data_IF_711903083032
#
_entry.id   IF_711903083032
#
_cell.length_a   1.000
_cell.length_b   1.000
_cell.length_c   1.000
_cell.angle_alpha   90.00
_cell.angle_beta   90.00
_cell.angle_gamma   90.00
#
_symmetry.space_group_name_H-M   'P 1'
#
loop_
_entity.id
_entity.type
_entity.pdbx_description
1 polymer ?
#
# COMPACT_ATOMS: atom_id res chain seq x y z
N UNK A 1 -9.77 9.51 17.18
CA UNK A 1 -8.57 9.85 17.05
C UNK A 1 -8.36 9.83 16.03
N UNK A 2 -7.39 10.69 15.02
CA UNK A 2 -6.69 11.21 14.06
C UNK A 2 -5.81 10.11 13.59
N UNK A 3 -5.64 10.66 12.47
CA UNK A 3 -4.90 9.31 11.95
C UNK A 3 -4.32 9.11 10.30
N UNK A 4 -3.40 8.91 9.69
CA UNK A 4 -2.43 8.94 8.54
C UNK A 4 -3.01 7.50 7.86
N UNK A 5 -3.84 7.41 6.61
CA UNK A 5 -3.38 5.99 5.90
C UNK A 5 -2.43 5.96 5.03
N UNK A 6 -1.23 5.02 5.47
CA UNK A 6 -0.24 4.62 4.42
C UNK A 6 -0.36 3.16 3.34
N UNK A 7 -0.09 3.67 2.74
CA UNK A 7 0.21 2.81 1.67
C UNK A 7 1.24 2.53 0.60
N UNK A 8 1.96 0.85 0.69
CA UNK A 8 3.04 1.08 -0.05
C UNK A 8 2.87 -0.48 -1.07
N UNK A 9 3.11 -0.12 -2.44
CA UNK A 9 2.94 -1.45 -3.44
C UNK A 9 4.45 -1.59 -3.94
N UNK A 10 5.85 -0.68 -3.60
CA UNK A 10 6.92 -0.50 -3.46
C UNK A 10 7.63 -1.64 -4.52
N UNK A 11 6.98 -3.55 -3.98
CA UNK A 11 8.30 -4.40 -4.88
C UNK A 11 7.03 -5.47 -4.35
N UNK A 12 7.50 -6.72 -3.61
CA UNK A 12 6.85 -7.91 -4.05
C UNK A 12 6.02 -7.94 -2.58
N UNK A 13 5.26 -7.14 -1.50
CA UNK A 13 4.69 -7.16 -0.60
C UNK A 13 3.51 -5.68 -1.16
N UNK A 14 2.39 -6.03 -0.83
CA UNK A 14 1.06 -5.19 -0.86
C UNK A 14 0.91 -4.55 1.01
N UNK A 15 1.32 -3.18 1.43
CA UNK A 15 0.86 -2.89 2.59
C UNK A 15 0.23 -2.06 2.63
N UNK A 16 -0.71 -1.64 4.20
CA UNK A 16 -1.04 -0.68 5.09
C UNK A 16 -0.79 -0.18 6.03
N UNK A 17 -0.98 0.80 6.53
CA UNK A 17 -0.78 1.28 8.29
C UNK A 17 -1.77 2.23 8.66
N UNK A 18 -2.14 2.24 9.61
CA UNK A 18 -3.03 3.16 10.40
C UNK A 18 -1.93 4.19 11.10
N UNK A 19 -1.21 5.37 11.23
CA UNK A 19 -0.37 6.06 12.26
C UNK A 19 -0.97 7.38 12.37
N UNK A 20 -0.40 7.29 13.35
CA UNK A 20 -0.76 8.78 14.06
C UNK A 20 -0.18 9.73 13.88
N UNK A 21 -0.33 11.00 13.55
CA UNK A 21 0.59 12.16 13.40
C UNK A 21 1.62 12.29 14.35
N UNK A 22 1.63 12.15 15.03
CA UNK A 22 3.00 11.95 15.76
C UNK A 22 4.32 10.70 15.83
N UNK A 23 3.80 9.76 15.01
CA UNK A 23 4.29 8.74 14.13
C UNK A 23 3.86 7.31 15.05
N UNK A 24 3.04 7.11 15.84
CA UNK A 24 2.57 6.19 16.52
C UNK A 24 2.46 5.23 15.47
N UNK A 25 2.23 3.88 15.10
CA UNK A 25 1.48 2.35 14.76
C UNK A 25 0.19 2.11 15.41
N UNK A 26 -1.01 2.30 14.58
CA UNK A 26 -1.79 1.92 14.95
C UNK A 26 -2.36 0.95 14.87
N UNK A 27 -2.03 0.67 13.46
CA UNK A 27 -2.21 -0.92 12.74
C UNK A 27 -1.84 -1.22 11.26
N UNK A 28 -1.77 -1.86 11.17
CA UNK A 28 -0.72 -2.70 9.87
C UNK A 28 -1.27 -3.91 9.63
N UNK A 29 -1.16 -3.91 8.03
CA UNK A 29 -1.63 -5.19 7.18
C UNK A 29 -0.66 -5.74 5.89
N UNK A 30 0.27 -6.26 5.42
CA UNK A 30 0.75 -6.69 4.51
C UNK A 30 0.31 -8.29 4.11
N UNK A 31 0.87 -8.30 2.88
CA UNK A 31 0.24 -9.71 2.00
C UNK A 31 1.84 -9.64 0.64
N UNK A 32 2.37 -10.73 1.32
CA UNK A 32 3.29 -10.86 -0.39
C UNK A 32 2.97 -11.55 -1.28
N UNK A 33 3.03 -10.92 -2.40
CA UNK A 33 2.79 -11.57 -3.80
C UNK A 33 3.46 -12.74 -3.81
N UNK A 34 2.53 -12.98 -4.85
CA UNK A 34 2.97 -14.88 -5.20
C UNK A 34 3.63 -14.70 -5.97
N UNK A 35 4.46 -15.68 -6.47
CA UNK A 35 5.55 -15.85 -7.66
C UNK A 35 5.73 -16.73 -7.88
N UNK A 36 5.48 -17.35 -8.87
CA UNK A 36 5.61 -19.03 -9.08
C UNK A 36 6.77 -20.01 -9.44
N UNK A 37 6.61 -20.68 -8.94
CA UNK A 37 7.63 -22.22 -8.51
C UNK A 37 8.49 -21.73 -9.78
N UNK A 38 10.38 -21.96 -9.23
CA UNK A 38 10.61 -21.72 -10.76
C UNK A 38 11.13 -20.42 -11.13
N UNK A 39 9.87 -19.80 -11.42
CA UNK A 39 10.23 -18.26 -11.93
C UNK A 39 11.03 -17.51 -10.95
N UNK A 40 12.06 -16.24 -11.29
CA UNK A 40 13.10 -15.38 -11.27
C UNK A 40 12.07 -14.54 -10.60
N UNK A 41 11.08 -14.07 -10.70
CA UNK A 41 10.60 -12.96 -9.90
C UNK A 41 9.18 -12.46 -10.50
N UNK A 42 8.73 -11.74 -10.53
CA UNK A 42 6.96 -10.92 -11.21
C UNK A 42 7.78 -10.21 -11.88
N UNK A 43 6.75 -9.70 -13.27
CA UNK A 43 6.98 -9.22 -14.45
C UNK A 43 5.65 -8.29 -13.73
N UNK A 44 6.14 -6.13 -13.97
CA UNK A 44 5.44 -5.35 -13.17
C UNK A 44 3.87 -5.28 -13.80
N UNK A 45 3.73 -5.87 -14.49
CA UNK A 45 1.81 -5.95 -14.64
C UNK A 45 1.27 -7.02 -13.95
N UNK A 46 2.01 -8.16 -13.85
CA UNK A 46 1.77 -9.50 -12.28
C UNK A 46 1.69 -8.61 -11.20
N UNK A 47 2.45 -8.06 -10.81
CA UNK A 47 2.84 -7.41 -9.42
C UNK A 47 1.42 -6.46 -9.48
N UNK A 48 1.30 -5.04 -10.32
CA UNK A 48 0.37 -4.56 -10.29
C UNK A 48 -0.83 -4.99 -9.66
N UNK A 49 -1.16 -5.93 -10.88
CA UNK A 49 -2.21 -6.92 -10.88
C UNK A 49 -2.37 -7.87 -9.33
N UNK A 50 -1.43 -7.96 -8.89
CA UNK A 50 -2.19 -8.16 -7.63
C UNK A 50 -2.00 -7.19 -6.37
N UNK A 51 -1.29 -6.32 -6.45
CA UNK A 51 -1.53 -5.48 -5.64
C UNK A 51 -2.62 -4.90 -5.78
N UNK A 52 -3.39 -4.78 -6.79
CA UNK A 52 -4.48 -4.19 -7.26
C UNK A 52 -5.82 -5.06 -6.09
N UNK A 53 -5.31 -5.95 -6.64
CA UNK A 53 -6.45 -7.09 -6.51
C UNK A 53 -6.55 -7.24 -4.16
N UNK A 54 -5.23 -7.29 -3.93
CA UNK A 54 -4.49 -6.89 -2.41
C UNK A 54 -5.33 -5.61 -1.72
N UNK A 55 -5.03 -5.05 -2.06
CA UNK A 55 -5.57 -3.58 -0.87
C UNK A 55 -6.77 -3.39 -0.63
N UNK A 56 -7.77 -3.66 -1.37
CA UNK A 56 -8.99 -3.24 -0.72
C UNK A 56 -9.11 -4.43 0.61
N UNK A 57 -8.31 -5.59 0.70
CA UNK A 57 -8.35 -6.10 1.87
C UNK A 57 -7.68 -5.56 3.27
N UNK A 58 -6.53 -5.16 2.17
CA UNK A 58 -5.60 -5.01 3.31
C UNK A 58 -5.91 -3.22 4.11
N UNK A 59 -6.50 -2.49 3.25
CA UNK A 59 -7.58 -1.39 3.86
C UNK A 59 -8.35 -1.59 4.68
N UNK A 60 -9.13 -2.75 4.52
CA UNK A 60 -10.45 -2.70 5.61
C UNK A 60 -9.69 -3.38 6.88
N UNK A 61 -8.53 -4.65 6.89
CA UNK A 61 -7.83 -5.22 7.77
C UNK A 61 -7.30 -4.01 8.96
N UNK A 62 -6.80 -2.70 8.40
CA UNK A 62 -6.81 -1.85 8.85
C UNK A 62 -7.46 -0.95 9.56
N UNK A 63 -8.80 -1.16 8.87
CA UNK A 63 -9.68 -0.03 9.48
C UNK A 63 -10.68 -0.65 10.57
N UNK A 64 -10.48 -1.57 10.27
CA UNK A 64 -11.37 -2.89 11.69
C UNK A 64 -10.79 -2.71 12.55
N UNK A 65 -8.99 -2.80 12.43
CA UNK A 65 -8.72 -2.85 13.88
C UNK A 65 -8.96 -1.61 14.20
N UNK A 66 -8.73 -0.37 13.80
CA UNK A 66 -9.10 0.99 15.00
C UNK A 66 -10.73 1.57 14.44
N UNK A 67 -11.54 1.28 14.79
CA UNK A 67 -13.27 1.58 14.82
C UNK A 67 -12.97 2.99 14.86
N UNK A 68 -12.70 3.25 15.63
CA UNK A 68 -12.65 5.08 16.02
C UNK A 68 -11.37 5.95 15.20
N UNK A 69 -10.92 5.80 14.26
CA UNK A 69 -9.82 6.77 13.91
C UNK A 69 -10.73 7.33 12.85
N UNK A 70 -10.17 8.58 12.87
CA UNK A 70 -10.15 9.40 11.83
C UNK A 70 -9.59 9.73 10.62
N UNK A 71 -8.87 9.68 9.60
CA UNK A 71 -8.60 9.90 8.32
C UNK A 71 -8.37 10.97 8.03
N UNK A 72 -6.66 11.71 8.70
CA UNK A 72 -6.71 13.19 8.40
C UNK A 72 -5.78 13.04 7.09
N UNK A 73 -5.26 11.86 6.52
CA UNK A 73 -4.74 12.33 5.31
C UNK A 73 -3.97 10.78 5.30
N UNK A 74 -3.88 10.39 3.83
CA UNK A 74 -3.28 9.58 3.50
C UNK A 74 -2.09 9.86 2.33
N UNK A 75 -1.25 8.52 2.08
CA UNK A 75 0.06 8.93 1.57
C UNK A 75 0.47 7.17 0.84
N UNK A 76 1.37 7.47 0.08
CA UNK A 76 1.49 6.38 -0.84
C UNK A 76 2.81 6.38 -1.34
N UNK A 77 3.87 5.26 -1.68
CA UNK A 77 4.62 5.45 -1.93
C UNK A 77 4.27 5.36 -3.91
N UNK A 78 5.50 6.23 -4.51
CA UNK A 78 4.86 6.47 -5.89
C UNK A 78 6.36 6.13 -6.67
N UNK A 79 7.13 6.11 -6.62
CA UNK A 79 8.30 5.67 -7.14
C UNK A 79 9.56 5.09 -6.15
N UNK A 80 10.53 4.46 -6.75
CA UNK A 80 11.62 3.71 -5.82
C UNK A 80 12.37 4.95 -5.88
N UNK A 81 12.78 6.04 -6.14
CA UNK A 81 13.60 7.35 -6.02
C UNK A 81 12.87 8.37 -6.60
N UNK A 82 13.02 9.89 -5.76
CA UNK A 82 12.36 11.20 -6.01
C UNK A 82 12.96 11.61 -7.29
N UNK A 83 13.10 10.56 -8.36
CA UNK A 83 13.46 11.32 -9.90
C UNK A 83 12.33 10.84 -10.78
N UNK A 84 11.94 11.51 -11.55
CA UNK A 84 10.79 10.76 -12.62
C UNK A 84 11.16 9.65 -13.48
N UNK A 85 12.19 9.53 -13.28
CA UNK A 85 13.06 8.03 -14.74
C UNK A 85 12.69 7.04 -13.96
N UNK A 86 12.69 6.92 -12.46
CA UNK A 86 12.75 5.51 -11.63
C UNK A 86 10.78 5.28 -11.62
N UNK A 87 10.42 5.80 -12.42
CA UNK A 87 8.44 5.30 -12.07
C UNK A 87 8.64 3.53 -12.54
N UNK A 88 7.50 3.04 -11.56
CA UNK A 88 7.69 1.58 -11.81
C UNK A 88 6.28 1.10 -11.54
N UNK A 89 5.32 0.66 -12.73
CA UNK A 89 4.09 0.21 -12.51
C UNK A 89 3.37 -0.17 -11.31
N UNK A 90 4.08 -0.95 -11.10
CA UNK A 90 3.47 -1.27 -9.28
C UNK A 90 3.42 -0.67 -8.26
N UNK A 91 3.76 0.61 -8.33
CA UNK A 91 3.62 2.15 -7.15
C UNK A 91 2.03 2.97 -7.88
N UNK A 92 1.52 2.55 -8.81
CA UNK A 92 0.23 2.77 -9.40
C UNK A 92 -0.78 2.30 -8.94
N UNK A 93 -1.32 1.23 -8.51
CA UNK A 93 -1.44 0.77 -7.25
C UNK A 93 -2.32 1.39 -5.99
N UNK A 94 -0.42 1.61 -5.50
CA UNK A 94 -1.04 2.60 -3.64
C UNK A 94 -1.63 3.92 -4.18
N UNK A 95 -0.86 4.65 -5.30
CA UNK A 95 -1.38 5.98 -5.78
C UNK A 95 -2.92 5.86 -6.15
N UNK A 96 -3.05 5.10 -7.16
CA UNK A 96 -4.31 5.41 -7.24
C UNK A 96 -4.99 4.97 -5.96
N UNK A 97 -4.58 3.71 -5.20
CA UNK A 97 -5.77 3.46 -4.01
C UNK A 97 -5.54 4.52 -2.83
N UNK A 98 -4.79 5.83 -2.92
CA UNK A 98 -4.70 6.85 -1.99
C UNK A 98 -5.55 7.95 -2.77
N UNK A 99 -5.65 8.38 -4.12
CA UNK A 99 -6.21 8.70 -4.53
C UNK A 99 -7.68 8.93 -4.55
N UNK A 100 -8.02 7.62 -4.48
CA UNK A 100 -9.77 7.23 -3.99
C UNK A 100 -10.06 7.15 -2.79
N UNK A 101 -9.12 7.50 -1.80
CA UNK A 101 -9.24 7.19 -0.37
C UNK A 101 -9.39 8.85 -0.09
N UNK A 102 -8.66 10.15 -0.65
CA UNK A 102 -8.41 10.94 0.05
C UNK A 102 -9.86 11.80 -0.11
#
# INVERSE_FOLDING_TARGET
>A
MRAVLGIDTSCYTTSCALVTPEGEILSSSRRLLTVEDGARGLMQSQGLFQHVKNLPQMVQNVMADVSDAEICAVCASTRPRPTEDSYMPVFRAGESQARAAA
#
